data_IF_834315965357
#
_entry.id   IF_834315965357
#
_cell.length_a   1.000
_cell.length_b   1.000
_cell.length_c   1.000
_cell.angle_alpha   90.00
_cell.angle_beta   90.00
_cell.angle_gamma   90.00
#
_symmetry.space_group_name_H-M   'P 1'
#
loop_
_entity.id
_entity.type
_entity.pdbx_description
1 polymer ?
#
# COMPACT_ATOMS: atom_id res chain seq x y z
N UNK A 1 3.58 -43.48 -10.99
CA UNK A 1 2.42 -42.14 -11.09
C UNK A 1 1.39 -42.42 -10.23
N UNK A 2 1.30 -41.51 -9.31
CA UNK A 2 -0.02 -41.79 -8.12
C UNK A 2 -0.73 -40.14 -8.43
N UNK A 3 -2.05 -40.56 -9.01
CA UNK A 3 -3.14 -39.56 -9.02
C UNK A 3 -3.57 -39.26 -7.61
N UNK A 4 -3.56 -38.32 -7.16
CA UNK A 4 -4.01 -37.82 -6.08
C UNK A 4 -5.33 -36.97 -6.01
N UNK A 5 -6.69 -37.34 -6.32
CA UNK A 5 -7.83 -36.53 -6.50
C UNK A 5 -8.08 -35.62 -4.90
N UNK A 6 -8.13 -34.82 -4.95
CA UNK A 6 -8.48 -33.77 -4.17
C UNK A 6 -9.86 -33.01 -4.58
N UNK A 7 -10.59 -33.44 -3.72
CA UNK A 7 -11.92 -33.42 -3.55
C UNK A 7 -12.61 -31.80 -3.84
N UNK A 8 -13.80 -31.48 -4.47
CA UNK A 8 -14.23 -30.34 -5.21
C UNK A 8 -15.21 -29.90 -3.76
N UNK A 9 -14.32 -28.29 -3.04
CA UNK A 9 -14.31 -27.87 -2.04
C UNK A 9 -15.31 -26.39 -2.54
N UNK A 10 -16.86 -26.98 -3.25
CA UNK A 10 -18.08 -26.04 -3.87
C UNK A 10 -18.75 -25.02 -2.25
N UNK A 11 -17.93 -24.09 -1.69
CA UNK A 11 -18.67 -23.11 -0.94
C UNK A 11 -18.82 -21.67 -1.58
N UNK A 12 -20.01 -21.62 -1.89
CA UNK A 12 -20.73 -20.71 -1.70
C UNK A 12 -20.25 -19.39 -2.20
N UNK A 13 -20.36 -19.11 -3.08
CA UNK A 13 -20.80 -18.02 -3.89
C UNK A 13 -22.19 -17.20 -3.82
N UNK A 14 -21.36 -16.53 -2.17
CA UNK A 14 -22.95 -15.59 -1.72
C UNK A 14 -23.20 -14.04 -2.68
N UNK A 15 -24.13 -14.59 -3.46
CA UNK A 15 -24.08 -12.95 -3.74
C UNK A 15 -24.83 -11.81 -3.34
N UNK A 16 -23.97 -11.20 -3.47
CA UNK A 16 -24.44 -10.29 -2.60
C UNK A 16 -25.73 -9.17 -3.75
N UNK A 17 -26.77 -8.69 -2.82
CA UNK A 17 -28.12 -8.55 -3.44
C UNK A 17 -27.44 -6.70 -3.10
N UNK A 18 -27.30 -5.69 -4.25
CA UNK A 18 -27.05 -4.82 -3.94
C UNK A 18 -29.08 -3.97 -3.77
N UNK A 19 -28.93 -2.92 -2.95
CA UNK A 19 -30.39 -2.51 -2.45
C UNK A 19 -30.19 -1.03 -3.31
N UNK A 20 -31.14 -1.19 -4.24
CA UNK A 20 -31.11 0.06 -5.01
C UNK A 20 -32.74 0.73 -3.97
N UNK A 21 -32.66 1.75 -3.34
CA UNK A 21 -33.44 2.78 -3.00
C UNK A 21 -33.60 4.12 -3.40
N UNK A 22 -34.49 4.02 -4.81
CA UNK A 22 -34.75 5.33 -5.53
C UNK A 22 -36.14 5.83 -4.47
N UNK A 23 -35.65 7.21 -3.87
CA UNK A 23 -36.89 7.58 -3.11
C UNK A 23 -37.02 9.28 -3.41
N UNK A 24 -37.34 9.42 -4.81
CA UNK A 24 -37.47 11.00 -5.22
C UNK A 24 -38.44 11.33 -4.23
N UNK A 25 -38.79 12.79 -3.85
CA UNK A 25 -39.53 13.38 -3.18
C UNK A 25 -39.95 14.78 -3.97
N UNK A 26 -40.88 14.58 -4.38
CA UNK A 26 -41.27 16.18 -4.70
C UNK A 26 -41.51 17.29 -3.97
N UNK A 27 -41.35 18.22 -5.21
CA UNK A 27 -41.24 19.48 -4.49
C UNK A 27 -42.53 19.86 -4.10
N UNK A 28 -42.73 21.15 -2.83
CA UNK A 28 -43.93 21.58 -2.29
C UNK A 28 -43.61 22.54 -1.37
N UNK A 29 -43.75 23.63 -2.04
CA UNK A 29 -43.35 25.00 -0.91
C UNK A 29 -44.31 25.60 -0.08
N UNK A 30 -43.58 26.45 0.99
CA UNK A 30 -44.26 27.62 1.95
C UNK A 30 -45.54 27.22 2.76
N UNK A 31 -45.24 26.63 3.51
CA UNK A 31 -46.61 26.50 4.81
C UNK A 31 -45.58 27.27 5.69
N UNK A 32 -46.09 28.54 5.73
CA UNK A 32 -45.97 29.25 6.67
C UNK A 32 -45.86 29.36 8.17
N UNK A 33 -44.99 30.05 9.06
CA UNK A 33 -45.21 30.21 10.43
C UNK A 33 -45.54 28.83 11.12
N UNK A 34 -44.14 28.32 11.66
CA UNK A 34 -44.74 27.58 13.18
C UNK A 34 -43.16 27.88 13.87
N UNK A 35 -42.87 28.91 14.36
CA UNK A 35 -42.13 29.06 15.77
C UNK A 35 -41.81 28.20 16.67
N UNK A 36 -41.93 26.58 15.88
CA UNK A 36 -41.76 25.33 16.69
C UNK A 36 -39.80 25.68 17.27
N UNK A 37 -39.11 25.70 18.54
CA UNK A 37 -37.61 25.78 18.81
C UNK A 37 -37.79 24.32 19.28
N UNK A 38 -37.18 23.39 18.47
CA UNK A 38 -36.21 22.37 18.88
C UNK A 38 -35.70 21.66 17.54
N UNK A 39 -34.08 22.75 17.59
CA UNK A 39 -32.90 21.81 17.22
C UNK A 39 -32.34 20.90 17.72
N UNK A 40 -33.17 19.83 17.27
CA UNK A 40 -32.92 18.55 17.59
C UNK A 40 -31.85 18.24 16.92
N UNK A 41 -30.52 18.64 16.97
CA UNK A 41 -29.30 18.00 16.10
C UNK A 41 -29.36 16.60 16.98
N UNK A 42 -29.56 15.69 15.12
CA UNK A 42 -29.55 14.29 15.23
C UNK A 42 -28.13 14.20 16.05
N UNK A 43 -27.99 13.42 17.52
CA UNK A 43 -26.76 12.63 17.98
C UNK A 43 -26.68 11.33 17.53
N UNK A 44 -25.57 11.87 15.98
CA UNK A 44 -25.09 10.56 16.15
C UNK A 44 -24.47 9.96 16.75
N UNK A 45 -24.81 8.88 16.85
CA UNK A 45 -24.18 7.79 17.95
C UNK A 45 -22.49 7.69 17.86
N UNK A 46 -21.63 8.46 18.98
CA UNK A 46 -19.96 8.07 18.53
C UNK A 46 -20.13 6.53 18.17
N UNK A 47 -19.56 6.33 17.22
CA UNK A 47 -19.35 5.14 16.36
C UNK A 47 -17.64 4.85 17.17
N UNK A 48 -17.54 4.10 18.56
CA UNK A 48 -16.61 3.98 19.45
C UNK A 48 -15.37 2.74 18.16
N UNK A 49 -14.63 3.82 17.19
CA UNK A 49 -13.55 2.47 16.97
C UNK A 49 -13.20 2.46 18.08
N UNK A 50 -12.43 0.90 18.11
CA UNK A 50 -11.08 0.36 19.39
C UNK A 50 -10.51 0.65 18.16
N UNK A 51 -9.44 1.79 19.09
CA UNK A 51 -8.30 2.31 19.18
C UNK A 51 -7.64 1.39 20.12
N UNK A 52 -6.36 1.12 18.87
CA UNK A 52 -5.01 -0.04 19.85
C UNK A 52 -3.82 0.81 19.43
N UNK A 53 -3.44 0.67 20.65
CA UNK A 53 -2.01 1.72 20.62
C UNK A 53 -2.44 3.36 20.85
N UNK A 54 -3.70 3.81 20.73
CA UNK A 54 -3.53 5.29 20.66
C UNK A 54 -4.14 5.25 19.18
N UNK A 55 -4.11 4.25 18.40
CA UNK A 55 -3.87 4.76 16.79
C UNK A 55 -5.48 3.58 16.14
N UNK A 56 -6.02 4.33 15.34
CA UNK A 56 -7.17 3.57 14.84
C UNK A 56 -6.50 2.40 13.57
N UNK A 57 -7.13 1.48 13.53
CA UNK A 57 -6.70 0.02 12.84
C UNK A 57 -6.50 0.80 11.54
N UNK A 58 -7.36 1.73 10.56
CA UNK A 58 -6.72 2.79 9.48
C UNK A 58 -5.49 2.72 9.54
N UNK A 59 -5.05 3.63 10.21
CA UNK A 59 -3.86 4.27 10.59
C UNK A 59 -2.58 3.23 10.90
N UNK A 60 -3.56 2.23 11.38
CA UNK A 60 -2.18 0.71 12.01
C UNK A 60 -1.72 0.41 10.54
N UNK A 61 -2.74 0.35 10.04
CA UNK A 61 -2.41 -0.17 7.94
C UNK A 61 -1.81 0.59 7.35
N UNK A 62 -2.35 2.30 6.96
CA UNK A 62 -0.97 3.16 6.95
C UNK A 62 0.48 3.01 7.12
N UNK A 63 0.68 2.86 8.53
CA UNK A 63 2.45 2.35 8.77
C UNK A 63 2.88 0.93 7.78
N UNK A 64 1.89 0.14 8.32
CA UNK A 64 2.29 -1.00 7.41
C UNK A 64 2.45 -0.90 6.13
N UNK A 65 1.81 0.19 5.36
CA UNK A 65 1.73 0.57 3.98
C UNK A 65 3.30 0.99 3.95
N UNK A 66 3.89 1.82 4.48
CA UNK A 66 5.04 2.63 4.65
C UNK A 66 5.99 1.70 4.37
N UNK A 67 6.04 0.75 5.27
CA UNK A 67 6.98 -0.42 5.31
C UNK A 67 7.00 -1.46 3.77
N UNK A 68 5.94 -1.73 3.57
CA UNK A 68 6.02 -2.15 1.98
C UNK A 68 6.20 -1.27 0.86
N UNK A 69 5.71 -0.37 1.03
CA UNK A 69 6.43 0.69 0.07
C UNK A 69 8.10 0.74 0.30
N UNK A 70 8.42 1.13 1.16
CA UNK A 70 9.93 0.88 1.52
C UNK A 70 10.57 -0.36 0.80
N UNK A 71 10.42 -1.66 1.09
CA UNK A 71 10.66 -2.83 0.49
C UNK A 71 10.60 -2.93 -0.87
N UNK A 72 9.43 -2.29 -1.26
CA UNK A 72 8.65 -2.50 -3.07
C UNK A 72 9.74 -1.28 -4.00
N UNK A 73 10.18 0.21 -2.75
CA UNK A 73 11.61 0.89 -3.65
C UNK A 73 12.80 0.10 -3.85
N UNK A 74 13.38 -0.22 -2.55
CA UNK A 74 14.41 -1.17 -2.64
C UNK A 74 14.46 -2.24 -3.71
N UNK A 75 13.31 -3.14 -3.90
CA UNK A 75 13.00 -4.33 -4.69
C UNK A 75 13.44 -3.47 -6.60
N UNK A 76 12.55 -2.28 -6.98
CA UNK A 76 12.75 -0.99 -7.53
C UNK A 76 14.71 -1.34 -7.96
N UNK A 77 15.00 -0.47 -7.23
CA UNK A 77 15.85 -0.41 -7.33
C UNK A 77 17.05 -1.28 -7.62
N UNK A 78 17.18 -2.69 -7.26
CA UNK A 78 17.85 -3.41 -7.74
C UNK A 78 17.08 -3.86 -8.94
N UNK A 79 16.03 -3.82 -9.28
CA UNK A 79 15.59 -4.24 -10.81
C UNK A 79 16.30 -3.27 -11.86
N UNK A 80 15.90 -1.91 -11.45
CA UNK A 80 16.36 -0.84 -12.38
C UNK A 80 18.07 -1.05 -12.48
N UNK A 81 18.79 -1.87 -11.72
CA UNK A 81 20.31 -2.12 -11.37
C UNK A 81 20.34 -3.01 -12.70
N UNK A 82 19.69 -3.85 -12.61
CA UNK A 82 19.57 -5.16 -13.33
C UNK A 82 19.02 -4.71 -14.91
N UNK A 83 18.32 -3.69 -14.89
CA UNK A 83 17.46 -3.59 -16.22
C UNK A 83 19.26 -2.64 -17.16
N UNK A 84 19.92 -1.84 -16.07
CA UNK A 84 20.81 -0.62 -16.76
C UNK A 84 22.10 -1.55 -17.12
N UNK A 85 22.27 -2.51 -16.16
CA UNK A 85 23.28 -3.97 -16.77
C UNK A 85 23.09 -4.67 -18.08
N UNK A 86 21.66 -4.92 -18.33
CA UNK A 86 20.85 -5.51 -19.49
C UNK A 86 21.18 -4.58 -20.44
N UNK A 87 20.54 -3.52 -20.83
CA UNK A 87 20.97 -2.18 -21.60
C UNK A 87 22.30 -2.23 -22.16
N UNK A 88 22.84 -1.91 -20.90
CA UNK A 88 24.50 -1.44 -21.30
C UNK A 88 25.38 -2.87 -22.51
N UNK A 89 24.72 -3.91 -22.36
CA UNK A 89 25.08 -5.28 -23.20
C UNK A 89 24.31 -5.00 -24.72
N UNK A 90 23.01 -4.61 -24.44
CA UNK A 90 22.22 -3.90 -25.98
C UNK A 90 22.60 -2.65 -26.63
N UNK A 91 23.42 -1.86 -25.95
CA UNK A 91 24.30 -0.59 -26.09
C UNK A 91 25.67 -1.34 -26.66
N UNK A 92 26.43 -1.96 -26.23
CA UNK A 92 27.56 -2.26 -26.95
C UNK A 92 27.59 -2.93 -28.18
N UNK A 93 26.47 -4.21 -28.36
CA UNK A 93 25.91 -4.29 -29.28
C UNK A 93 25.43 -3.82 -30.76
N UNK A 94 25.03 -2.59 -30.60
CA UNK A 94 24.22 -1.52 -31.10
C UNK A 94 25.36 -0.39 -31.66
N UNK A 95 26.48 -0.47 -30.58
CA UNK A 95 27.43 0.65 -31.00
C UNK A 95 28.54 -0.44 -31.69
N UNK A 96 29.06 -1.78 -31.58
CA UNK A 96 29.70 -2.72 -32.21
C UNK A 96 29.27 -2.71 -33.68
N UNK A 97 27.78 -2.83 -34.08
CA UNK A 97 26.95 -2.57 -34.99
C UNK A 97 27.31 -1.73 -35.90
N UNK A 98 26.75 -0.43 -35.59
CA UNK A 98 27.49 0.89 -35.81
C UNK A 98 29.28 1.07 -36.58
N UNK A 99 30.23 0.45 -35.67
CA UNK A 99 31.14 0.35 -36.09
C UNK A 99 31.68 -0.67 -37.01
N UNK A 100 30.95 -1.50 -37.36
CA UNK A 100 31.49 -2.53 -38.37
C UNK A 100 30.95 -2.14 -39.61
N UNK A 101 29.38 -1.24 -39.82
CA UNK A 101 28.95 -0.65 -40.45
C UNK A 101 29.38 0.87 -41.34
N UNK A 102 30.96 0.14 -42.01
CA UNK A 102 32.04 1.07 -42.45
C UNK A 102 31.66 1.72 -43.98
N UNK A 103 31.53 0.47 -45.14
CA UNK A 103 31.10 0.08 -46.00
C UNK A 103 29.81 -0.47 -46.53
N UNK A 104 29.48 0.43 -47.61
CA UNK A 104 27.98 0.38 -48.32
C UNK A 104 26.79 1.35 -48.61
N UNK A 105 26.09 1.43 -49.85
CA UNK A 105 25.45 2.95 -49.95
C UNK A 105 24.56 3.52 -48.93
N UNK A 106 24.01 2.45 -48.20
CA UNK A 106 23.33 2.85 -46.75
C UNK A 106 23.85 2.99 -45.88
N UNK A 107 25.42 2.96 -45.76
CA UNK A 107 26.27 2.64 -44.87
C UNK A 107 25.99 3.92 -43.85
N UNK A 108 26.38 4.80 -44.06
CA UNK A 108 26.19 6.23 -43.54
C UNK A 108 24.63 6.51 -42.73
N UNK A 109 23.38 6.10 -43.24
CA UNK A 109 22.48 6.58 -42.82
C UNK A 109 21.72 5.62 -41.51
N UNK A 110 22.45 4.21 -41.85
CA UNK A 110 22.55 3.27 -40.75
C UNK A 110 23.46 3.99 -39.40
N UNK A 111 24.20 4.21 -40.11
CA UNK A 111 24.85 4.72 -38.56
C UNK A 111 24.36 5.68 -37.99
N UNK A 112 23.94 6.42 -38.63
CA UNK A 112 23.22 7.84 -38.42
C UNK A 112 21.71 7.31 -37.04
N UNK A 113 20.78 6.50 -38.05
CA UNK A 113 19.80 5.73 -37.06
C UNK A 113 20.21 5.15 -36.34
N UNK A 114 21.33 4.22 -36.23
CA UNK A 114 22.29 3.50 -34.67
C UNK A 114 22.25 4.64 -33.88
N UNK A 115 22.95 5.76 -34.42
CA UNK A 115 23.23 6.75 -33.30
C UNK A 115 22.05 7.78 -32.79
N UNK A 116 20.88 7.49 -33.49
CA UNK A 116 19.72 8.23 -32.92
C UNK A 116 19.19 7.02 -32.01
N UNK A 117 18.91 5.92 -32.32
CA UNK A 117 18.47 4.92 -31.08
C UNK A 117 19.30 4.85 -30.06
N UNK A 118 20.53 4.98 -30.09
CA UNK A 118 21.19 4.28 -28.51
C UNK A 118 20.97 5.94 -28.15
N UNK A 119 20.52 7.16 -28.56
CA UNK A 119 20.36 8.38 -27.62
C UNK A 119 19.18 8.29 -27.52
N UNK A 120 17.76 7.65 -27.93
CA UNK A 120 16.71 7.24 -27.49
C UNK A 120 16.57 6.25 -26.30
N UNK A 121 16.79 5.43 -26.49
CA UNK A 121 17.06 4.32 -25.88
C UNK A 121 18.08 4.63 -24.57
N UNK A 122 18.91 5.74 -24.50
CA UNK A 122 19.85 6.26 -23.33
C UNK A 122 18.15 7.19 -22.72
N UNK A 123 17.83 8.14 -23.39
CA UNK A 123 17.03 8.96 -22.88
C UNK A 123 15.75 7.93 -22.46
N UNK A 124 15.10 7.46 -22.71
CA UNK A 124 13.73 6.01 -22.18
C UNK A 124 14.03 5.68 -21.06
N UNK A 125 15.06 4.78 -21.42
CA UNK A 125 15.47 4.09 -19.29
C UNK A 125 15.51 5.29 -18.86
N UNK A 126 16.05 6.70 -18.80
CA UNK A 126 16.31 7.36 -17.72
C UNK A 126 15.04 7.91 -17.29
N UNK A 127 13.92 8.11 -18.62
CA UNK A 127 12.48 8.83 -18.00
C UNK A 127 12.13 7.70 -17.25
N UNK A 128 11.80 6.54 -17.69
CA UNK A 128 11.50 5.50 -16.92
C UNK A 128 11.89 4.94 -15.52
N UNK A 129 13.11 5.32 -15.52
CA UNK A 129 13.65 4.91 -14.38
C UNK A 129 13.28 6.36 -13.07
N UNK A 130 13.52 7.36 -13.96
CA UNK A 130 12.60 8.76 -12.84
C UNK A 130 11.45 8.62 -12.67
N UNK A 131 10.34 8.55 -13.67
CA UNK A 131 9.20 8.10 -13.68
C UNK A 131 8.62 7.17 -12.61
N UNK A 132 8.80 5.42 -12.34
CA UNK A 132 8.91 4.95 -11.55
C UNK A 132 9.13 5.17 -10.02
N UNK A 133 10.49 5.77 -10.01
CA UNK A 133 10.85 6.31 -8.33
C UNK A 133 10.16 7.50 -8.10
N UNK A 134 10.18 8.50 -9.15
CA UNK A 134 9.43 9.62 -8.78
C UNK A 134 7.93 9.12 -7.44
N UNK A 135 6.94 7.99 -8.68
CA UNK A 135 5.35 7.38 -8.31
C UNK A 135 6.12 6.74 -6.80
N UNK A 136 6.35 5.84 -6.75
CA UNK A 136 7.07 5.94 -4.94
C UNK A 136 7.45 6.30 -4.31
N UNK A 137 7.90 7.54 -4.66
CA UNK A 137 8.92 8.61 -3.63
C UNK A 137 7.24 9.54 -2.90
N UNK A 138 6.36 10.02 -3.92
CA UNK A 138 5.20 10.73 -3.95
C UNK A 138 4.73 10.11 -2.99
N UNK A 139 3.97 8.60 -2.75
CA UNK A 139 3.34 7.75 -2.33
C UNK A 139 4.01 7.44 -1.05
N UNK A 140 4.92 7.72 -0.98
CA UNK A 140 5.70 7.48 0.28
C UNK A 140 6.13 8.86 1.52
N UNK A 141 6.17 9.89 0.35
CA UNK A 141 6.21 11.48 1.40
C UNK A 141 4.70 11.47 1.80
N UNK A 142 3.25 11.04 0.66
CA UNK A 142 1.99 11.44 1.48
C UNK A 142 1.99 10.95 2.54
N UNK A 143 1.96 9.66 2.64
CA UNK A 143 2.04 8.03 3.33
C UNK A 143 2.59 8.48 5.05
N UNK A 144 4.00 9.49 4.75
CA UNK A 144 4.97 9.92 5.82
C UNK A 144 4.18 10.68 6.41
N UNK A 145 3.65 11.86 5.24
CA UNK A 145 2.93 13.27 6.14
C UNK A 145 1.86 12.72 6.72
N UNK A 146 0.98 11.55 6.15
CA UNK A 146 -0.11 11.45 7.05
C UNK A 146 0.09 10.79 8.61
N UNK A 147 1.50 10.29 8.24
CA UNK A 147 1.51 9.55 9.42
C UNK A 147 2.15 10.70 10.56
N UNK A 148 3.00 11.26 10.46
CA UNK A 148 3.13 12.95 11.09
C UNK A 148 2.56 13.75 11.18
N UNK A 149 0.91 14.06 10.58
CA UNK A 149 0.07 14.55 11.10
C UNK A 149 -0.46 14.09 12.32
N UNK A 150 -0.79 12.42 11.86
CA UNK A 150 -1.33 11.71 13.25
C UNK A 150 -0.59 11.93 14.72
N UNK A 151 0.81 12.16 14.21
CA UNK A 151 1.54 11.72 15.61
C UNK A 151 1.35 13.41 16.66
N UNK A 152 1.58 14.36 15.09
CA UNK A 152 1.11 15.80 15.83
C UNK A 152 -0.05 16.24 16.09
N UNK A 153 -1.23 16.16 15.43
CA UNK A 153 -1.94 16.10 16.91
C UNK A 153 -2.46 14.98 17.84
N UNK A 154 -1.80 13.87 18.00
CA UNK A 154 -1.73 13.13 19.19
C UNK A 154 -1.24 13.90 20.04
N UNK A 155 0.25 14.35 19.65
CA UNK A 155 1.08 15.41 20.85
C UNK A 155 0.36 16.05 20.90
N UNK A 156 -0.79 17.15 20.51
CA UNK A 156 -1.58 17.98 20.72
C UNK A 156 -2.61 18.33 21.47
N UNK A 157 -3.11 16.70 21.12
CA UNK A 157 -4.26 16.38 22.21
C UNK A 157 -3.41 15.57 23.83
N UNK A 158 -2.41 16.26 24.39
CA UNK A 158 -1.56 16.06 25.21
C UNK A 158 -2.00 14.21 25.51
N UNK A 159 -1.50 13.28 24.66
CA UNK A 159 -1.61 12.00 24.88
C UNK A 159 0.49 11.63 24.21
N UNK A 160 1.10 11.34 25.65
CA UNK A 160 2.44 11.80 25.70
C UNK A 160 2.68 10.30 24.94
N UNK A 161 4.10 9.87 24.10
CA UNK A 161 4.63 8.83 23.37
C UNK A 161 4.85 7.67 24.55
N UNK A 162 4.71 7.95 26.05
CA UNK A 162 4.85 6.99 27.27
C UNK A 162 3.56 6.06 27.25
N UNK A 163 2.22 6.45 26.42
CA UNK A 163 0.80 5.84 26.29
C UNK A 163 1.28 4.96 25.50
N UNK A 164 2.09 4.83 24.50
CA UNK A 164 2.00 3.77 23.01
C UNK A 164 3.53 3.24 23.57
N UNK A 165 3.99 2.99 24.92
CA UNK A 165 4.66 1.87 24.83
C UNK A 165 4.13 0.65 25.84
N UNK A 166 3.11 0.77 25.97
CA UNK A 166 2.42 -0.54 26.01
C UNK A 166 2.03 -1.01 24.89
N UNK A 167 2.69 -2.00 24.09
CA UNK A 167 2.68 -3.09 22.87
C UNK A 167 1.59 -4.00 23.58
N UNK A 168 -0.03 -3.53 23.14
CA UNK A 168 -0.82 -4.24 23.22
C UNK A 168 -0.38 -5.49 22.11
N UNK A 169 -0.11 -6.54 22.82
CA UNK A 169 0.39 -8.34 22.81
C UNK A 169 -0.89 -8.05 22.10
N UNK A 170 -1.32 -7.87 21.06
CA UNK A 170 -3.06 -8.51 20.42
C UNK A 170 -3.00 -9.98 20.71
N UNK A 171 -4.11 -10.23 21.24
CA UNK A 171 -4.86 -11.62 21.43
C UNK A 171 -5.26 -12.14 20.26
N UNK A 172 -3.90 -12.90 19.50
CA UNK A 172 -3.75 -12.88 18.21
C UNK A 172 -4.27 -14.43 18.24
N UNK A 173 -3.69 -15.41 19.13
CA UNK A 173 -4.31 -16.25 19.88
C UNK A 173 -4.49 -16.26 21.21
N UNK A 174 -5.64 -16.59 21.86
CA UNK A 174 -6.08 -17.06 22.66
C UNK A 174 -5.92 -18.49 22.79
N UNK A 175 -4.19 -18.62 22.38
CA UNK A 175 -3.73 -20.55 23.06
C UNK A 175 -4.33 -20.32 24.38
N UNK A 176 -5.67 -20.65 24.48
CA UNK A 176 -6.34 -21.33 25.88
C UNK A 176 -5.14 -22.10 26.57
N UNK A 177 -4.33 -21.12 27.62
CA UNK A 177 -3.21 -21.63 28.19
C UNK A 177 -3.46 -22.05 29.10
N UNK A 178 -3.78 -23.83 28.87
CA UNK A 178 -4.63 -24.57 29.58
C UNK A 178 -4.04 -24.71 31.63
N UNK A 179 -4.96 -24.16 31.86
CA UNK A 179 -4.78 -23.99 33.67
C UNK A 179 -4.29 -25.13 33.91
N UNK A 180 -4.09 -26.38 33.45
CA UNK A 180 -3.51 -27.89 34.48
C UNK A 180 -1.80 -27.81 33.18
N UNK A 181 -1.83 -27.29 32.16
CA UNK A 181 -0.18 -26.44 32.01
C UNK A 181 0.67 -25.57 32.83
N UNK A 182 -0.11 -24.85 33.16
CA UNK A 182 0.60 -23.40 34.06
C UNK A 182 0.58 -24.23 35.35
N UNK A 183 -0.32 -24.84 35.81
CA UNK A 183 -0.16 -25.49 37.12
C UNK A 183 0.75 -26.54 37.55
N UNK A 184 1.32 -27.53 36.16
CA UNK A 184 2.30 -27.97 36.16
C UNK A 184 3.59 -27.10 35.93
N UNK A 185 3.86 -26.11 35.37
CA UNK A 185 4.92 -25.06 35.49
C UNK A 185 5.25 -24.50 37.04
N UNK A 186 3.88 -24.83 37.59
CA UNK A 186 4.40 -24.00 39.02
C UNK A 186 4.60 -24.90 39.98
N UNK A 187 3.92 -26.19 39.67
CA UNK A 187 4.34 -27.06 40.55
C UNK A 187 5.28 -27.57 41.69
N UNK A 188 6.49 -26.81 41.22
CA UNK A 188 7.94 -26.68 41.88
C UNK A 188 7.97 -25.93 42.80
N UNK A 189 6.72 -24.66 42.61
CA UNK A 189 7.70 -23.54 43.09
C UNK A 189 6.82 -23.43 44.39
N UNK A 190 5.54 -23.86 44.51
CA UNK A 190 4.59 -24.84 45.67
C UNK A 190 5.20 -25.73 46.72
N UNK A 191 6.59 -25.97 46.61
CA UNK A 191 7.17 -26.87 47.67
C UNK A 191 7.18 -25.87 49.01
#
# INVERSE_FOLDING_TARGET
MVNRRIAKGHRLARKKKLKTAKKSSADGPAARAGAGKTAGKPRTAATRVRVVNGVSKKQQHCFGEIASLKKQKSKLLKQQAAERMVLKEHLRDLEARKERTRRGETAKAERRELAKYIRQLKQEQQVKHASELSSLEVELKRLIGERDNVRAARAAAGMNKDDADWEDVGDADDDDVNEDELQRMFAHLTM
#
